data_IF_391794160890
#
_entry.id   IF_391794160890
#
_cell.length_a   1.000
_cell.length_b   1.000
_cell.length_c   1.000
_cell.angle_alpha   90.00
_cell.angle_beta   90.00
_cell.angle_gamma   90.00
#
_symmetry.space_group_name_H-M   'P 1'
#
loop_
_entity.id
_entity.type
_entity.pdbx_description
1 polymer ?
#
# COMPACT_ATOMS: atom_id res chain seq x y z
N UNK A 1 -26.35 -3.31 33.69
CA UNK A 1 -25.72 -2.02 33.21
C UNK A 1 -23.78 -1.73 33.14
N UNK A 2 -23.48 -2.97 31.66
CA UNK A 2 -22.27 -2.41 31.39
C UNK A 2 -21.71 -1.60 30.21
N UNK A 3 -21.23 -0.23 30.68
CA UNK A 3 -20.71 0.54 29.88
C UNK A 3 -19.53 0.19 29.62
N UNK A 4 -19.45 -0.58 27.95
CA UNK A 4 -18.38 -0.50 27.37
C UNK A 4 -17.78 0.75 27.27
N UNK A 5 -16.46 0.91 27.91
CA UNK A 5 -15.59 2.03 27.68
C UNK A 5 -15.15 1.74 25.68
N UNK A 6 -15.46 2.37 24.88
CA UNK A 6 -14.37 2.46 23.72
C UNK A 6 -13.68 3.05 24.18
N UNK A 7 -12.46 2.15 24.02
CA UNK A 7 -11.35 2.66 23.81
C UNK A 7 -10.98 3.47 22.58
N UNK A 8 -10.56 4.29 22.84
CA UNK A 8 -10.12 5.54 21.20
C UNK A 8 -8.83 5.18 21.64
N UNK A 9 -9.19 4.17 19.97
CA UNK A 9 -7.64 4.10 19.87
C UNK A 9 -6.80 5.14 18.90
N UNK A 10 -6.36 6.15 20.16
CA UNK A 10 -5.94 7.29 19.38
C UNK A 10 -4.76 6.48 18.18
N UNK A 11 -4.50 7.26 17.11
CA UNK A 11 -3.99 6.97 15.79
C UNK A 11 -2.40 7.53 17.28
N UNK A 12 -1.98 6.29 17.52
CA UNK A 12 -0.50 6.67 18.07
C UNK A 12 0.17 7.05 16.75
N UNK A 13 0.85 8.71 16.74
CA UNK A 13 1.97 8.91 15.67
C UNK A 13 2.38 8.38 16.06
N UNK A 14 2.83 7.59 15.24
CA UNK A 14 4.46 6.54 14.85
C UNK A 14 5.07 7.64 14.03
N UNK A 15 5.93 8.53 15.11
CA UNK A 15 7.14 9.18 14.54
C UNK A 15 8.11 8.70 13.63
N UNK A 16 7.56 8.46 12.63
CA UNK A 16 9.04 7.60 11.55
C UNK A 16 9.90 7.90 12.13
N UNK A 17 11.18 8.14 12.08
CA UNK A 17 12.71 8.49 12.66
C UNK A 17 12.79 9.59 10.80
N UNK A 18 12.25 10.48 10.21
CA UNK A 18 12.56 11.13 9.26
C UNK A 18 13.99 10.32 8.87
N UNK A 19 14.91 10.64 9.75
CA UNK A 19 16.27 10.32 9.23
C UNK A 19 17.29 9.42 10.08
N UNK A 20 16.88 8.21 9.44
CA UNK A 20 18.04 7.10 9.97
C UNK A 20 18.52 7.16 8.11
N UNK A 21 19.28 8.37 8.07
CA UNK A 21 20.14 8.62 6.82
C UNK A 21 21.16 7.45 6.49
N UNK A 22 21.56 7.35 7.91
CA UNK A 22 22.67 5.80 7.84
C UNK A 22 22.06 4.92 7.59
N UNK A 23 21.24 4.03 8.44
CA UNK A 23 20.39 2.85 7.74
C UNK A 23 19.96 2.62 6.42
N UNK A 24 19.14 3.92 5.92
CA UNK A 24 18.36 3.91 4.57
C UNK A 24 19.73 3.99 3.94
N UNK A 25 20.36 4.72 3.78
CA UNK A 25 22.07 4.25 3.25
C UNK A 25 22.50 2.66 3.33
N UNK A 26 22.50 2.43 4.30
CA UNK A 26 22.89 1.14 4.22
C UNK A 26 22.03 0.12 3.54
N UNK A 27 20.70 0.32 3.87
CA UNK A 27 19.93 -0.34 2.92
C UNK A 27 19.97 -0.46 1.21
N UNK A 28 20.23 0.80 1.26
CA UNK A 28 20.32 0.87 -0.14
C UNK A 28 21.59 0.67 -0.83
N UNK A 29 22.46 0.69 -0.50
CA UNK A 29 24.19 -0.06 -0.61
C UNK A 29 23.67 -1.81 -0.32
N UNK A 30 22.92 -2.25 0.36
CA UNK A 30 22.86 -4.05 0.45
C UNK A 30 22.51 -3.86 -0.69
N UNK A 31 21.04 -3.32 -1.30
CA UNK A 31 20.48 -3.78 -2.69
C UNK A 31 21.21 -3.95 -3.39
N UNK A 32 22.26 -2.28 -3.68
CA UNK A 32 22.79 -2.19 -4.90
C UNK A 32 24.39 -3.34 -4.96
N UNK A 33 24.47 -3.97 -3.32
CA UNK A 33 25.84 -4.95 -4.01
C UNK A 33 24.93 -6.14 -4.69
N UNK A 34 23.97 -6.39 -4.47
CA UNK A 34 23.25 -7.47 -4.58
C UNK A 34 23.07 -7.60 -6.37
N UNK A 35 22.22 -6.02 -6.62
CA UNK A 35 22.28 -5.75 -8.06
C UNK A 35 23.12 -6.30 -9.14
N UNK A 36 24.45 -5.63 -8.55
CA UNK A 36 26.10 -5.51 -9.03
C UNK A 36 26.76 -7.19 -9.69
N UNK A 37 25.95 -7.89 -9.01
CA UNK A 37 26.16 -9.34 -9.73
C UNK A 37 25.75 -9.19 -11.28
N UNK A 38 24.48 -8.51 -11.02
CA UNK A 38 23.95 -9.29 -12.30
C UNK A 38 23.41 -8.25 -13.35
N UNK A 39 23.61 -6.74 -13.15
CA UNK A 39 22.99 -5.63 -13.60
C UNK A 39 24.38 -4.46 -14.01
N UNK A 40 24.19 -3.92 -15.19
CA UNK A 40 25.22 -3.07 -15.06
C UNK A 40 25.32 -1.72 -14.63
N UNK A 41 26.31 -1.07 -14.41
CA UNK A 41 26.58 0.16 -13.53
C UNK A 41 25.04 1.28 -13.52
N UNK A 42 24.86 1.59 -15.29
CA UNK A 42 23.62 2.41 -15.96
C UNK A 42 22.44 1.58 -15.31
N UNK A 43 21.97 0.37 -15.51
CA UNK A 43 21.05 0.32 -15.18
C UNK A 43 21.07 0.19 -13.45
N UNK A 44 21.91 -0.45 -12.55
CA UNK A 44 21.46 0.14 -11.17
C UNK A 44 21.02 1.88 -10.92
N UNK A 45 21.82 2.37 -11.81
CA UNK A 45 21.85 4.47 -11.55
C UNK A 45 20.48 4.62 -11.86
N UNK A 46 19.96 4.19 -13.12
CA UNK A 46 18.81 4.42 -13.51
C UNK A 46 17.31 3.97 -12.15
N UNK A 47 18.03 2.59 -11.44
CA UNK A 47 17.26 2.39 -10.58
C UNK A 47 16.97 2.62 -9.55
N UNK A 48 17.86 3.69 -8.55
CA UNK A 48 18.18 3.92 -8.03
C UNK A 48 17.05 4.66 -6.95
N UNK A 49 16.21 5.78 -7.74
CA UNK A 49 15.19 6.11 -7.06
C UNK A 49 13.90 4.95 -6.34
N UNK A 50 14.00 4.02 -7.08
CA UNK A 50 13.17 2.83 -6.66
C UNK A 50 13.99 2.01 -5.53
N UNK A 51 15.06 2.02 -5.77
CA UNK A 51 16.25 1.09 -4.67
C UNK A 51 15.81 2.02 -3.17
N UNK A 52 16.07 3.29 -3.07
CA UNK A 52 15.59 3.84 -2.30
C UNK A 52 14.69 3.77 -1.29
N UNK A 53 13.58 3.71 -2.68
CA UNK A 53 11.77 3.45 -1.81
C UNK A 53 11.64 2.13 -0.92
N UNK A 54 11.92 1.29 -1.88
CA UNK A 54 12.65 -0.18 -0.99
C UNK A 54 13.04 -0.19 0.38
N UNK A 55 14.32 0.60 0.20
CA UNK A 55 14.57 0.76 1.24
C UNK A 55 13.97 0.94 2.26
N UNK A 56 13.92 2.60 2.25
CA UNK A 56 12.41 3.21 3.26
C UNK A 56 11.24 2.28 3.34
N UNK A 57 10.86 1.73 2.57
CA UNK A 57 9.94 0.57 2.70
C UNK A 57 10.25 -0.61 3.73
N UNK A 58 11.47 -1.43 4.07
CA UNK A 58 12.37 -1.88 4.60
C UNK A 58 12.51 -1.22 6.65
N UNK A 59 12.72 0.28 5.96
CA UNK A 59 12.83 1.01 7.67
C UNK A 59 11.41 0.72 8.12
N UNK A 60 10.64 1.76 7.83
CA UNK A 60 9.34 1.45 8.12
C UNK A 60 8.49 0.09 8.91
N UNK A 61 8.93 -1.46 7.73
CA UNK A 61 8.67 -2.59 8.60
C UNK A 61 9.33 -2.54 9.71
N UNK A 62 10.67 -2.72 9.90
CA UNK A 62 11.67 -2.06 10.78
C UNK A 62 11.14 -2.06 12.31
N UNK A 63 10.28 -0.48 12.02
CA UNK A 63 10.08 0.36 12.89
C UNK A 63 8.30 -0.32 13.26
N UNK A 64 7.61 -0.94 12.33
CA UNK A 64 6.83 -1.26 13.11
C UNK A 64 5.91 -2.71 14.46
N UNK A 65 5.75 -2.58 15.30
CA UNK A 65 5.83 -3.34 16.68
C UNK A 65 5.07 -4.62 16.24
N UNK A 66 5.78 -5.79 16.04
CA UNK A 66 4.88 -7.13 15.75
C UNK A 66 3.50 -7.28 16.59
N UNK A 67 2.55 -7.45 15.81
CA UNK A 67 0.96 -7.87 16.50
C UNK A 67 1.17 -8.87 17.39
N UNK A 68 0.61 -8.89 18.72
CA UNK A 68 1.43 -9.55 20.22
C UNK A 68 0.21 -11.21 20.18
N UNK A 69 -1.09 -10.98 19.78
CA UNK A 69 -2.00 -11.85 20.32
C UNK A 69 -1.96 -12.99 20.21
N UNK A 70 -1.83 -13.65 18.68
CA UNK A 70 -1.85 -14.75 18.20
C UNK A 70 -0.61 -14.73 17.07
N UNK A 71 0.35 -14.61 17.76
CA UNK A 71 1.53 -14.52 16.47
C UNK A 71 2.46 -14.89 17.68
N UNK A 72 2.96 -16.40 17.45
CA UNK A 72 3.89 -17.00 18.62
C UNK A 72 5.61 -16.31 18.24
N UNK A 73 5.94 -15.80 18.53
CA UNK A 73 7.42 -15.38 18.67
C UNK A 73 8.02 -16.69 17.91
N UNK A 74 8.97 -16.35 17.05
CA UNK A 74 8.81 -17.74 16.34
C UNK A 74 10.62 -17.38 16.93
N UNK A 75 11.31 -17.91 17.94
CA UNK A 75 12.72 -17.86 18.69
C UNK A 75 13.52 -18.24 17.32
N UNK A 76 13.53 -18.93 16.76
CA UNK A 76 14.56 -19.33 15.81
C UNK A 76 14.31 -18.54 14.63
N UNK A 77 14.90 -17.70 14.72
CA UNK A 77 15.14 -16.59 12.99
C UNK A 77 15.22 -17.53 11.45
N UNK A 78 14.44 -16.67 10.58
CA UNK A 78 14.89 -17.16 9.22
C UNK A 78 16.29 -17.09 8.18
N UNK A 79 16.72 -18.49 8.04
CA UNK A 79 18.09 -18.34 7.62
C UNK A 79 18.26 -18.21 5.68
N UNK A 80 18.61 -17.23 5.55
CA UNK A 80 18.78 -16.47 4.13
C UNK A 80 20.35 -17.29 4.04
N UNK A 81 20.26 -17.75 2.97
CA UNK A 81 21.53 -18.59 2.45
C UNK A 81 22.06 -17.55 1.28
N UNK A 82 20.94 -17.65 0.08
CA UNK A 82 21.42 -16.86 -1.16
C UNK A 82 20.25 -15.81 -1.69
N UNK A 83 20.61 -14.50 -1.58
CA UNK A 83 19.46 -14.00 -2.40
C UNK A 83 19.81 -13.23 -3.60
N UNK A 84 18.56 -13.13 -4.85
CA UNK A 84 19.11 -12.92 -6.19
C UNK A 84 17.90 -11.64 -6.38
N UNK A 85 18.06 -11.20 -7.51
CA UNK A 85 17.39 -9.82 -8.07
C UNK A 85 17.56 -9.81 -9.55
N UNK A 86 16.65 -10.57 -9.77
CA UNK A 86 16.71 -11.28 -11.25
C UNK A 86 16.13 -10.24 -12.43
N UNK A 87 14.83 -9.33 -11.88
CA UNK A 87 14.43 -8.10 -12.70
C UNK A 87 14.21 -7.05 -11.42
N UNK A 88 15.11 -5.78 -11.70
CA UNK A 88 14.74 -4.60 -11.32
C UNK A 88 14.71 -3.20 -12.70
N UNK A 89 13.59 -2.48 -12.54
CA UNK A 89 13.10 -1.15 -13.33
C UNK A 89 12.43 -0.90 -12.16
N UNK A 90 10.98 -0.24 -13.04
CA UNK A 90 10.03 0.35 -11.42
C UNK A 90 9.53 -0.76 -10.36
N UNK A 91 9.33 -2.06 -10.53
CA UNK A 91 9.58 -3.42 -9.70
C UNK A 91 10.88 -3.90 -9.58
N UNK A 92 10.83 -4.63 -9.12
CA UNK A 92 11.71 -5.85 -8.94
C UNK A 92 11.29 -7.29 -8.17
N UNK A 93 11.88 -7.91 -8.55
CA UNK A 93 11.73 -9.93 -8.10
C UNK A 93 12.41 -10.19 -7.05
N UNK A 94 12.60 -10.70 -5.95
CA UNK A 94 13.88 -10.87 -5.33
C UNK A 94 13.55 -12.34 -5.46
N UNK A 95 14.32 -13.48 -5.25
CA UNK A 95 14.55 -14.53 -4.88
C UNK A 95 15.61 -14.58 -3.55
N UNK A 96 15.33 -15.67 -3.02
CA UNK A 96 15.74 -16.29 -1.78
C UNK A 96 15.90 -17.23 -1.72
N UNK A 97 17.08 -18.09 -1.28
CA UNK A 97 17.31 -19.45 -1.14
C UNK A 97 17.27 -19.66 0.66
N UNK A 98 16.26 -20.04 1.17
CA UNK A 98 16.44 -20.16 2.52
C UNK A 98 15.80 -21.40 3.30
N UNK A 99 16.02 -21.16 5.01
CA UNK A 99 15.16 -22.32 5.57
C UNK A 99 14.53 -21.22 6.54
N UNK A 100 13.52 -21.43 7.14
CA UNK A 100 12.32 -21.14 7.95
C UNK A 100 11.90 -22.26 9.31
N UNK A 101 11.56 -21.57 10.28
CA UNK A 101 11.04 -22.66 11.25
C UNK A 101 9.97 -22.73 11.59
N UNK A 102 9.81 -24.21 11.25
CA UNK A 102 8.58 -24.94 11.12
C UNK A 102 7.84 -24.87 12.98
N UNK A 103 6.44 -24.65 13.06
CA UNK A 103 5.66 -24.75 14.47
C UNK A 103 6.05 -25.64 15.08
N UNK A 104 6.42 -26.98 14.58
CA UNK A 104 7.01 -27.92 15.31
C UNK A 104 8.62 -27.84 15.94
N UNK A 105 9.19 -26.69 15.80
CA UNK A 105 10.70 -26.23 16.27
C UNK A 105 11.25 -27.03 15.41
N UNK A 106 11.38 -27.64 14.19
CA UNK A 106 12.36 -28.43 13.28
C UNK A 106 12.90 -26.79 12.68
N UNK A 107 13.69 -26.92 11.40
CA UNK A 107 13.75 -26.22 9.94
C UNK A 107 13.18 -26.96 8.84
N UNK A 108 12.49 -25.76 7.76
CA UNK A 108 12.41 -26.48 6.43
C UNK A 108 13.72 -27.07 6.06
N UNK A 109 13.68 -27.66 5.17
CA UNK A 109 14.51 -28.35 3.88
C UNK A 109 15.27 -26.81 3.41
N UNK A 110 16.09 -26.69 2.48
CA UNK A 110 16.72 -24.83 1.71
C UNK A 110 14.83 -25.19 0.25
N UNK A 111 14.95 -24.02 0.77
CA UNK A 111 13.89 -23.74 -0.22
C UNK A 111 13.91 -22.29 -1.16
N UNK A 112 13.54 -22.44 -2.03
CA UNK A 112 13.41 -21.24 -3.01
C UNK A 112 11.65 -20.28 -3.25
N UNK A 113 12.35 -18.94 -3.03
CA UNK A 113 11.01 -18.11 -2.57
C UNK A 113 11.49 -16.80 -3.45
N UNK A 114 10.57 -16.53 -4.40
CA UNK A 114 10.45 -15.46 -4.94
C UNK A 114 9.15 -14.59 -4.19
N UNK A 115 9.99 -13.03 -4.48
CA UNK A 115 8.39 -11.92 -4.22
C UNK A 115 8.65 -11.08 -5.13
N UNK A 116 7.34 -10.34 -5.99
CA UNK A 116 7.34 -9.10 -6.41
C UNK A 116 7.72 -7.94 -5.44
N UNK A 117 8.93 -7.06 -5.43
CA UNK A 117 9.39 -5.86 -4.20
C UNK A 117 8.65 -4.52 -5.12
N UNK A 118 7.52 -4.04 -4.42
CA UNK A 118 7.11 -3.04 -4.60
C UNK A 118 7.35 -1.47 -3.08
N UNK A 119 7.35 -0.90 -3.43
CA UNK A 119 7.33 0.41 -1.82
C UNK A 119 5.76 -0.55 -1.21
N UNK A 120 6.07 0.66 -0.28
CA UNK A 120 4.93 0.53 0.96
C UNK A 120 3.73 1.40 -0.24
N UNK A 121 2.42 2.10 0.02
CA UNK A 121 1.80 2.01 -0.74
C UNK A 121 0.50 2.79 0.54
N UNK A 122 -0.04 3.85 0.40
CA UNK A 122 -1.11 4.26 0.65
C UNK A 122 -2.74 4.07 0.28
N UNK A 123 -3.46 4.20 0.72
CA UNK A 123 -5.11 4.36 0.24
C UNK A 123 -6.07 5.29 0.34
N UNK A 124 -6.25 6.07 -0.09
CA UNK A 124 -7.30 7.13 0.54
C UNK A 124 -9.00 7.12 -0.18
N UNK A 125 -10.07 6.52 0.78
CA UNK A 125 -11.05 7.05 0.18
C UNK A 125 -11.81 8.51 0.32
N UNK A 126 -12.46 9.28 -0.18
CA UNK A 126 -13.28 10.68 -0.17
C UNK A 126 -14.10 10.43 -0.11
N UNK A 127 -14.59 10.64 1.18
CA UNK A 127 -15.96 10.59 2.00
C UNK A 127 -16.73 11.79 2.08
N UNK A 128 -18.11 12.60 1.78
CA UNK A 128 -18.82 13.75 2.11
C UNK A 128 -19.96 13.32 2.87
N UNK A 129 -19.48 13.44 4.17
CA UNK A 129 -20.64 13.30 5.34
C UNK A 129 -22.29 13.61 4.81
N UNK A 130 -21.97 15.19 4.48
CA UNK A 130 -23.43 15.53 4.05
C UNK A 130 -24.04 15.29 2.60
N UNK A 131 -23.36 14.73 1.96
CA UNK A 131 -24.39 14.42 0.89
C UNK A 131 -24.03 13.02 0.48
N UNK A 132 -23.64 11.78 2.00
CA UNK A 132 -23.52 10.83 2.20
C UNK A 132 -22.91 10.14 0.56
N UNK A 133 -21.52 10.38 0.36
CA UNK A 133 -21.21 10.37 -0.94
C UNK A 133 -19.98 9.94 -0.97
N UNK A 134 -19.02 9.23 -1.73
CA UNK A 134 -17.83 8.73 -2.03
C UNK A 134 -17.33 9.14 -3.19
N UNK A 135 -16.12 9.60 -3.20
CA UNK A 135 -15.65 9.26 -4.48
C UNK A 135 -14.90 8.20 -5.16
N UNK A 136 -15.24 7.44 -5.99
CA UNK A 136 -13.71 6.66 -6.69
C UNK A 136 -13.04 7.15 -7.86
N UNK A 137 -11.99 6.79 -7.97
CA UNK A 137 -11.11 6.66 -9.35
C UNK A 137 -11.44 6.17 -10.23
N UNK A 138 -11.01 6.05 -11.61
CA UNK A 138 -10.98 5.26 -12.54
C UNK A 138 -10.32 5.04 -13.15
N UNK A 139 -9.22 4.17 -13.28
CA UNK A 139 -7.80 4.18 -14.15
C UNK A 139 -7.44 2.63 -14.93
N UNK A 140 -6.43 3.05 -15.98
CA UNK A 140 -6.11 1.80 -16.50
C UNK A 140 -5.11 0.91 -15.78
N UNK A 141 -5.41 -0.01 -15.51
CA UNK A 141 -4.49 -1.19 -14.93
C UNK A 141 -3.89 -2.40 -15.37
N UNK A 142 -2.02 -2.65 -15.62
CA UNK A 142 -1.34 -3.40 -16.08
C UNK A 142 -2.01 -4.80 -16.08
N UNK A 143 -2.10 -4.88 -14.36
CA UNK A 143 -2.56 -6.21 -14.23
C UNK A 143 -3.61 -6.94 -14.41
N UNK A 144 -5.04 -6.52 -14.47
CA UNK A 144 -6.24 -7.00 -14.91
C UNK A 144 -5.49 -7.30 -16.91
N UNK A 145 -5.00 -6.08 -17.47
CA UNK A 145 -4.23 -6.35 -18.93
C UNK A 145 -3.75 -7.56 -18.75
N UNK A 146 -2.73 -7.50 -18.12
CA UNK A 146 -2.04 -9.01 -18.44
C UNK A 146 -2.31 -10.47 -18.03
N UNK A 147 -3.53 -10.16 -17.52
CA UNK A 147 -4.31 -11.53 -16.76
C UNK A 147 -5.32 -11.50 -17.65
N UNK A 148 -5.20 -10.63 -18.80
CA UNK A 148 -6.39 -10.99 -20.13
C UNK A 148 -7.96 -10.46 -19.36
N UNK A 149 -7.84 -9.50 -18.79
CA UNK A 149 -9.36 -9.11 -18.84
C UNK A 149 -9.97 -8.31 -19.64
N UNK A 150 -11.09 -7.96 -20.11
CA UNK A 150 -11.63 -7.55 -21.31
C UNK A 150 -11.80 -5.97 -20.66
N UNK A 151 -11.87 -5.58 -19.35
CA UNK A 151 -12.05 -4.15 -18.90
C UNK A 151 -10.71 -4.30 -18.10
N UNK A 152 -9.22 -3.90 -18.44
CA UNK A 152 -8.66 -3.37 -17.51
C UNK A 152 -8.79 -2.17 -16.50
N UNK A 153 -9.31 -1.21 -17.00
CA UNK A 153 -9.67 -0.12 -16.42
C UNK A 153 -10.68 -0.62 -14.67
N UNK A 154 -10.00 -0.05 -13.59
CA UNK A 154 -10.13 -0.64 -12.36
C UNK A 154 -10.74 0.58 -11.67
N UNK A 155 -12.30 0.24 -11.03
CA UNK A 155 -12.37 1.23 -9.75
C UNK A 155 -11.38 1.26 -8.77
N UNK A 156 -11.13 1.79 -7.80
CA UNK A 156 -10.19 2.45 -6.80
C UNK A 156 -10.07 3.34 -5.76
N UNK A 157 -10.00 3.19 -4.90
CA UNK A 157 -9.61 4.90 -3.86
C UNK A 157 -8.44 5.29 -4.46
N UNK A 158 -8.40 6.71 -3.94
CA UNK A 158 -7.21 7.52 -4.42
C UNK A 158 -5.90 6.58 -3.83
N UNK A 159 -4.82 6.30 -4.83
CA UNK A 159 -3.78 5.74 -3.96
C UNK A 159 -2.39 6.22 -4.86
N UNK A 160 -1.48 5.96 -3.96
CA UNK A 160 0.02 6.31 -4.24
C UNK A 160 1.09 5.15 -3.54
N UNK A 161 2.23 5.66 -3.80
CA UNK A 161 3.35 5.22 -3.24
C UNK A 161 3.66 6.02 -1.97
N UNK A 162 4.19 5.74 -0.71
CA UNK A 162 4.84 6.40 0.31
C UNK A 162 6.20 6.74 -0.20
N UNK A 163 6.56 8.10 -0.62
CA UNK A 163 7.71 8.58 -0.84
C UNK A 163 8.77 8.16 0.17
N UNK A 164 10.37 8.44 0.10
CA UNK A 164 11.33 8.05 1.67
C UNK A 164 11.25 9.79 2.11
N UNK A 165 10.73 9.42 3.91
CA UNK A 165 10.91 10.52 4.23
C UNK A 165 9.48 10.79 4.70
N UNK A 166 8.24 10.33 3.87
CA UNK A 166 7.13 10.87 3.99
C UNK A 166 6.32 10.30 5.09
N UNK A 167 5.59 10.90 5.49
CA UNK A 167 4.37 9.63 6.79
C UNK A 167 3.65 9.10 5.66
N UNK A 168 2.70 7.95 5.92
CA UNK A 168 1.51 7.68 5.35
C UNK A 168 0.26 8.64 5.03
N UNK A 169 0.22 9.38 6.56
CA UNK A 169 -0.77 10.75 6.64
C UNK A 169 -1.19 11.66 5.08
N UNK A 170 0.53 12.13 5.08
CA UNK A 170 1.13 13.36 4.26
C UNK A 170 0.62 12.23 3.25
N UNK A 171 1.30 11.18 2.50
CA UNK A 171 1.08 10.56 1.02
C UNK A 171 -0.25 10.75 1.14
N UNK A 172 -1.43 9.66 2.04
CA UNK A 172 -2.62 9.76 1.71
C UNK A 172 -3.29 11.36 1.15
N UNK A 173 -2.76 12.17 1.85
CA UNK A 173 -3.48 13.76 1.57
C UNK A 173 -2.91 14.04 0.21
N UNK A 174 -1.87 13.86 -0.48
CA UNK A 174 -0.97 14.46 -1.49
C UNK A 174 -1.55 13.43 -2.56
N UNK A 175 -2.24 11.82 -2.38
CA UNK A 175 -2.11 11.46 -3.54
C UNK A 175 -4.06 11.92 -3.63
N UNK A 176 -4.67 12.30 -2.42
CA UNK A 176 -6.18 12.58 -2.87
C UNK A 176 -5.89 13.45 -3.69
N UNK A 177 -4.99 14.51 -3.13
CA UNK A 177 -4.98 15.82 -4.37
C UNK A 177 -4.42 15.99 -5.85
N UNK A 178 -3.57 15.12 -5.81
CA UNK A 178 -3.20 14.75 -7.08
C UNK A 178 -3.83 14.33 -7.90
N UNK A 179 -4.78 13.13 -7.53
CA UNK A 179 -5.63 12.26 -8.40
C UNK A 179 -6.96 12.75 -8.24
N UNK A 180 -7.55 13.73 -7.75
CA UNK A 180 -8.94 13.96 -7.76
C UNK A 180 -9.06 15.46 -7.23
N UNK A 181 -7.85 16.26 -7.21
CA UNK A 181 -7.80 18.12 -6.80
C UNK A 181 -9.00 17.76 -5.33
N UNK A 182 -9.01 16.76 -4.82
CA UNK A 182 -9.91 16.97 -3.38
C UNK A 182 -8.97 17.13 -2.21
N UNK A 183 -9.56 18.22 -1.04
CA UNK A 183 -8.32 18.03 -0.29
C UNK A 183 -9.10 17.34 1.46
N UNK A 184 -8.44 16.68 1.98
CA UNK A 184 -9.26 15.95 3.14
C UNK A 184 -9.11 16.53 4.24
N UNK A 185 -10.13 17.36 5.40
CA UNK A 185 -10.60 17.79 6.61
C UNK A 185 -9.85 17.15 7.53
N UNK A 186 -10.36 15.75 7.42
CA UNK A 186 -9.55 14.65 8.56
C UNK A 186 -9.82 13.57 7.91
N UNK A 187 -8.51 12.76 8.39
CA UNK A 187 -8.03 11.31 8.24
C UNK A 187 -8.62 10.35 8.92
N UNK A 188 -9.52 9.12 8.77
CA UNK A 188 -9.56 8.13 9.66
C UNK A 188 -8.77 6.46 9.23
N UNK A 189 -8.06 6.28 10.22
CA UNK A 189 -7.24 5.19 9.63
C UNK A 189 -8.27 4.00 9.45
N UNK A 190 -7.96 3.44 8.54
CA UNK A 190 -8.96 1.69 7.94
C UNK A 190 -8.49 0.37 8.87
N UNK A 191 -7.20 0.61 7.92
CA UNK A 191 -6.31 -0.57 8.47
C UNK A 191 -4.83 -0.16 7.51
N UNK A 192 -3.76 -1.70 8.08
CA UNK A 192 -2.54 -1.71 7.24
C UNK A 192 -2.64 -3.16 7.33
N UNK A 193 -2.17 -3.32 5.73
CA UNK A 193 -2.24 -5.24 5.47
C UNK A 193 -1.63 -5.49 4.50
N UNK A 194 -1.21 -6.07 4.29
CA UNK A 194 -0.72 -6.93 2.97
C UNK A 194 -1.54 -7.78 1.77
N UNK A 195 -2.05 -6.51 0.44
CA UNK A 195 -2.85 -7.32 -0.77
C UNK A 195 -2.93 -8.68 -0.92
N UNK A 196 -1.25 -9.14 -0.89
CA UNK A 196 -1.42 -10.34 -1.22
C UNK A 196 0.16 -10.47 -1.26
N UNK A 197 0.21 -11.45 0.68
CA UNK A 197 1.42 -11.84 1.18
C UNK A 197 2.22 -12.85 0.51
N UNK A 198 1.84 -13.69 -0.16
CA UNK A 198 2.31 -15.15 -1.00
C UNK A 198 2.97 -14.37 -1.89
N UNK A 199 2.95 -13.14 -2.59
CA UNK A 199 3.49 -13.00 -4.05
C UNK A 199 4.11 -11.49 -3.97
N UNK A 200 3.56 -10.66 -2.91
CA UNK A 200 3.98 -9.49 -3.27
C UNK A 200 4.29 -8.52 -1.79
N UNK A 201 5.59 -8.20 -1.47
CA UNK A 201 5.71 -7.33 -0.88
C UNK A 201 5.44 -6.01 -0.24
N UNK A 202 4.30 -5.30 -1.29
CA UNK A 202 3.76 -4.09 -1.14
C UNK A 202 2.45 -4.11 0.22
N UNK A 203 2.88 -3.33 1.38
CA UNK A 203 2.38 -3.05 2.21
C UNK A 203 1.16 -1.79 2.19
N UNK A 204 -0.29 -1.95 2.48
CA UNK A 204 -1.12 -0.72 2.39
C UNK A 204 -1.69 -0.51 4.06
N UNK A 205 -1.38 1.16 3.95
CA UNK A 205 -2.08 2.06 4.64
C UNK A 205 -3.43 2.44 3.93
N UNK A 206 -4.88 1.90 4.84
CA UNK A 206 -5.76 2.58 3.84
C UNK A 206 -6.63 3.57 4.98
N UNK A 207 -6.76 4.86 4.38
CA UNK A 207 -7.50 5.34 5.17
C UNK A 207 -8.69 6.06 4.50
N UNK A 208 -9.80 6.41 5.29
CA UNK A 208 -11.19 7.29 4.68
C UNK A 208 -11.03 8.69 4.74
N UNK A 209 -11.23 9.70 4.24
CA UNK A 209 -10.47 11.17 4.63
C UNK A 209 -11.92 11.71 4.12
N UNK A 210 -12.85 13.01 5.43
CA UNK A 210 -13.18 13.71 4.83
C UNK A 210 -13.04 14.56 4.10
N UNK A 211 -13.82 14.93 2.89
CA UNK A 211 -13.96 15.54 2.31
C UNK A 211 -15.30 16.29 1.69
N UNK A 212 -15.21 17.46 1.37
CA UNK A 212 -16.24 18.09 0.38
C UNK A 212 -16.08 17.92 -1.03
N UNK A 213 -17.21 16.60 -1.48
CA UNK A 213 -17.03 16.41 -3.16
C UNK A 213 -17.94 17.10 -4.00
N UNK A 214 -18.22 18.25 -4.18
CA UNK A 214 -18.91 19.07 -4.78
C UNK A 214 -18.12 19.53 -6.24
N UNK A 215 -19.08 19.30 -7.27
CA UNK A 215 -18.31 19.57 -8.68
C UNK A 215 -16.97 18.18 -8.58
N UNK A 216 -16.38 17.08 -8.23
CA UNK A 216 -15.82 16.52 -8.31
C UNK A 216 -15.86 15.20 -9.17
N UNK A 217 -17.42 14.86 -9.63
CA UNK A 217 -17.97 13.70 -10.59
C UNK A 217 -17.18 14.46 -12.12
N UNK A 218 -17.02 12.93 -12.81
CA UNK A 218 -16.50 13.01 -14.03
C UNK A 218 -15.20 13.90 -14.27
N UNK A 219 -14.35 14.25 -13.44
CA UNK A 219 -13.25 14.92 -13.32
C UNK A 219 -11.98 14.20 -13.91
N UNK A 220 -11.13 14.92 -15.16
CA UNK A 220 -10.39 14.09 -14.90
C UNK A 220 -8.90 14.24 -14.69
N UNK A 221 -8.03 13.55 -14.33
CA UNK A 221 -6.49 14.26 -13.26
C UNK A 221 -5.82 13.14 -13.56
N UNK A 222 -4.69 13.49 -12.76
CA UNK A 222 -3.28 12.50 -12.88
C UNK A 222 -2.31 12.83 -13.64
N UNK A 223 -1.35 12.68 -13.49
CA UNK A 223 0.41 12.91 -13.39
C UNK A 223 0.75 12.78 -14.87
N UNK A 224 0.90 13.99 -15.89
CA UNK A 224 1.02 13.61 -16.88
C UNK A 224 2.65 12.84 -17.62
N UNK A 225 3.18 13.40 -16.32
CA UNK A 225 4.90 12.53 -16.76
C UNK A 225 4.84 10.97 -16.51
N UNK A 226 3.64 10.94 -15.37
CA UNK A 226 3.73 9.45 -14.73
C UNK A 226 2.49 8.74 -15.78
N UNK A 227 2.54 8.99 -17.15
CA UNK A 227 1.18 8.63 -17.82
C UNK A 227 -0.07 7.84 -17.33
N UNK A 228 -0.74 9.11 -16.36
CA UNK A 228 -1.73 8.77 -15.58
C UNK A 228 -3.13 9.57 -16.03
N UNK A 229 -4.27 8.72 -16.61
CA UNK A 229 -5.32 9.46 -17.11
C UNK A 229 -6.59 8.54 -15.96
N UNK A 230 -6.94 9.65 -15.21
CA UNK A 230 -7.90 9.11 -13.72
C UNK A 230 -8.72 9.72 -13.79
N UNK A 231 -9.75 8.98 -14.27
CA UNK A 231 -11.33 9.58 -14.44
C UNK A 231 -12.42 9.37 -12.64
N UNK A 232 -12.49 10.59 -11.78
CA UNK A 232 -13.24 10.98 -10.79
C UNK A 232 -14.49 10.48 -10.90
N UNK A 233 -15.61 9.70 -9.91
CA UNK A 233 -17.15 9.08 -10.18
C UNK A 233 -17.33 9.50 -8.45
N UNK A 234 -18.37 10.70 -8.50
CA UNK A 234 -18.95 10.91 -7.68
C UNK A 234 -20.04 10.29 -7.27
N UNK A 235 -20.35 9.12 -6.21
CA UNK A 235 -21.92 8.23 -5.72
C UNK A 235 -22.06 8.02 -4.85
N UNK A 236 -23.25 7.76 -4.23
CA UNK A 236 -23.81 7.71 -2.99
C UNK A 236 -23.12 6.71 -2.89
N UNK A 237 -23.06 6.42 -1.10
CA UNK A 237 -22.05 5.11 -0.40
C UNK A 237 -22.88 3.97 -0.68
N UNK A 238 -24.34 3.99 -0.85
CA UNK A 238 -25.09 2.78 -1.14
C UNK A 238 -25.00 2.31 -2.99
N UNK A 239 -24.90 2.93 -3.58
CA UNK A 239 -24.18 3.00 -4.86
C UNK A 239 -23.17 2.28 -5.28
N UNK A 240 -22.34 2.80 -4.07
CA UNK A 240 -21.08 2.08 -4.38
C UNK A 240 -20.61 1.08 -3.99
N UNK A 241 -21.81 0.68 -2.61
CA UNK A 241 -21.88 -1.12 -2.21
C UNK A 241 -22.68 -1.32 -3.28
N UNK A 242 -23.32 -1.08 -3.59
CA UNK A 242 -23.84 -1.99 -4.45
C UNK A 242 -23.15 -2.44 -5.98
N UNK A 243 -22.11 -1.57 -6.35
CA UNK A 243 -20.93 -1.99 -7.58
C UNK A 243 -20.31 -3.36 -6.85
N UNK A 244 -19.68 -3.33 -5.41
CA UNK A 244 -19.47 -4.51 -4.45
C UNK A 244 -20.05 -5.65 -4.96
N UNK A 245 -21.48 -5.70 -4.55
CA UNK A 245 -22.00 -6.60 -4.94
C UNK A 245 -21.96 -7.38 -6.55
N UNK A 246 -22.11 -6.48 -7.09
CA UNK A 246 -22.40 -6.54 -8.96
C UNK A 246 -21.11 -6.86 -9.22
N UNK A 247 -19.86 -6.97 -8.88
CA UNK A 247 -18.84 -7.16 -8.75
C UNK A 247 -17.66 -6.29 -10.07
N UNK A 248 -18.21 -5.13 -10.35
CA UNK A 248 -17.65 -4.04 -10.82
C UNK A 248 -16.87 -3.13 -10.10
N UNK A 249 -16.87 -2.97 -8.68
CA UNK A 249 -15.63 -3.21 -7.66
C UNK A 249 -15.07 -4.34 -7.52
N UNK A 250 -13.87 -4.83 -8.22
CA UNK A 250 -13.10 -5.67 -7.89
C UNK A 250 -12.00 -5.72 -7.04
N UNK A 251 -11.65 -4.45 -6.50
CA UNK A 251 -10.02 -4.39 -6.07
C UNK A 251 -10.40 -4.45 -4.83
N UNK A 252 -9.44 -5.15 -3.69
CA UNK A 252 -9.43 -5.49 -2.59
C UNK A 252 -9.39 -3.90 -1.71
N UNK A 253 -8.55 -3.07 -2.00
CA UNK A 253 -8.46 -1.70 -1.34
C UNK A 253 -9.79 -1.00 -1.12
N UNK A 254 -10.36 -1.43 -2.40
CA UNK A 254 -11.36 -0.41 -2.41
C UNK A 254 -13.21 -1.17 -1.90
N UNK A 255 -13.00 -2.57 -1.93
CA UNK A 255 -13.94 -3.25 -0.79
C UNK A 255 -13.98 -3.08 0.18
N UNK A 256 -12.42 -3.37 0.70
CA UNK A 256 -12.27 -3.23 2.04
C UNK A 256 -12.65 -1.52 3.09
N UNK A 257 -11.95 -0.40 1.87
CA UNK A 257 -12.63 0.93 2.65
C UNK A 257 -13.99 1.43 2.66
N UNK A 258 -14.88 0.74 1.41
CA UNK A 258 -16.23 0.35 1.43
C UNK A 258 -16.86 -0.29 2.59
N UNK A 259 -16.67 -1.28 2.93
CA UNK A 259 -17.16 -1.97 3.95
C UNK A 259 -16.95 -1.63 4.73
N UNK A 260 -15.23 -0.52 5.49
CA UNK A 260 -15.07 0.00 6.41
C UNK A 260 -16.23 1.23 6.91
N UNK A 261 -16.47 2.39 5.77
CA UNK A 261 -17.24 3.19 5.69
C UNK A 261 -18.15 2.98 6.21
N UNK A 262 -18.88 2.01 5.80
CA UNK A 262 -20.53 1.22 5.60
C UNK A 262 -20.79 1.26 7.10
N UNK A 263 -19.51 0.77 7.88
CA UNK A 263 -19.70 -0.07 9.44
C UNK A 263 -19.85 1.38 10.49
N UNK A 264 -19.11 2.39 9.57
CA UNK A 264 -18.42 3.37 10.91
C UNK A 264 -19.12 5.16 10.30
N UNK A 265 -20.00 5.32 8.80
CA UNK A 265 -20.27 6.24 8.59
C UNK A 265 -21.34 7.19 9.50
N UNK A 266 -21.87 6.54 10.25
CA UNK A 266 -22.82 7.28 11.67
C UNK A 266 -21.82 8.11 12.24
N UNK A 267 -20.74 7.58 12.33
CA UNK A 267 -19.75 8.46 13.63
C UNK A 267 -18.54 9.30 12.71
N UNK A 268 -19.02 9.42 11.58
CA UNK A 268 -18.21 10.30 10.76
C UNK A 268 -19.10 12.01 10.49
#
# INVERSE_FOLDING_TARGET
SDTVETQNISATRYAFPIEDTLELARLVAVEVMVLQATHSVEAVKKSLPQIRMRAATRLRAQALPSPGTLHPQMTTPTEVIDTKQPYTDYFAVREDMLRFPHFSGSKSSEVKRASFMGGDAVTILPYDPKARSVLLVRQFRHGPFARGDANPWTLEPAAGRIDPGESPEDSARRELQEETGANAEALHFVARYYPSPGAYSEFLYSYVGIADLSGKDQSVSGLADEAEDIMSHVLSLDDAMRLVETGEVNTGPLILSLQWLAMNAERL
#
